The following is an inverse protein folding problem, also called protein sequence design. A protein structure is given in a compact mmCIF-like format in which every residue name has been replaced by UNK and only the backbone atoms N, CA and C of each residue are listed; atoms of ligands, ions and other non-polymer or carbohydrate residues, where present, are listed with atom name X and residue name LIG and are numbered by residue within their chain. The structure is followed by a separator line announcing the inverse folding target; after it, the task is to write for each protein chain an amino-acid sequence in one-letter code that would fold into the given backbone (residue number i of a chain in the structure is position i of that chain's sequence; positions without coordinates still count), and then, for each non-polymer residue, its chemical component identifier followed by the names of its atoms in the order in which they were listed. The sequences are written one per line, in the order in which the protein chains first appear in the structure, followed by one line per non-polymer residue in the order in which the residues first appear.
data_IF_240262654949
#
_entry.id   IF_240262654949
#
_cell.length_a   1.000
_cell.length_b   1.000
_cell.length_c   1.000
_cell.angle_alpha   90.00
_cell.angle_beta   90.00
_cell.angle_gamma   90.00
#
_symmetry.space_group_name_H-M   'P 1'
#
loop_
_entity.id
_entity.type
_entity.pdbx_description
1 polymer ?
#
# COMPACT_ATOMS: atom_id res chain seq x y z
N UNK A 1 -10.06 -1.12 -5.50
CA UNK A 1 -10.08 -0.20 -4.01
C UNK A 1 -9.41 0.67 -4.07
N UNK A 2 -9.35 1.78 -3.40
CA UNK A 2 -8.34 3.08 -3.43
C UNK A 2 -7.08 2.46 -3.10
N UNK A 3 -6.70 1.28 -2.38
CA UNK A 3 -4.77 0.66 -2.35
C UNK A 3 -4.13 0.46 -3.79
N UNK A 4 -5.33 -0.57 -4.46
CA UNK A 4 -4.90 -0.99 -5.68
C UNK A 4 -4.86 -0.08 -6.30
N UNK A 5 -5.60 0.59 -6.78
CA UNK A 5 -5.40 2.01 -7.82
C UNK A 5 -4.64 2.76 -7.47
N UNK A 6 -3.95 3.49 -6.14
CA UNK A 6 -2.72 3.91 -5.84
C UNK A 6 -1.28 3.39 -5.98
N UNK A 7 -1.15 1.99 -5.47
CA UNK A 7 -0.23 1.13 -5.97
C UNK A 7 0.22 1.36 -7.38
N UNK A 8 -0.59 0.49 -7.92
CA UNK A 8 -0.95 0.89 -9.68
C UNK A 8 -0.20 2.21 -10.25
N UNK A 9 -1.27 3.53 -10.02
CA UNK A 9 -0.71 4.16 -10.89
C UNK A 9 0.64 5.10 -10.47
N UNK A 10 0.92 4.35 -9.18
CA UNK A 10 2.23 5.06 -8.56
C UNK A 10 3.52 4.26 -9.10
N UNK A 11 3.28 2.96 -9.39
CA UNK A 11 4.21 2.37 -9.94
C UNK A 11 4.04 2.50 -11.04
N UNK A 12 3.01 2.76 -12.10
CA UNK A 12 3.18 3.03 -13.72
C UNK A 12 3.73 4.49 -13.94
N UNK A 13 3.83 5.37 -13.07
CA UNK A 13 4.20 7.00 -13.12
C UNK A 13 5.48 6.62 -13.11
N UNK A 14 6.36 5.83 -12.40
CA UNK A 14 7.38 6.05 -11.60
C UNK A 14 8.06 5.72 -12.83
N UNK A 15 7.52 4.47 -12.86
CA UNK A 15 8.02 3.48 -14.39
C UNK A 15 8.48 4.32 -15.08
N UNK A 16 7.19 5.20 -15.74
CA UNK A 16 7.33 6.01 -17.15
C UNK A 16 8.15 6.99 -17.22
N UNK A 17 8.62 8.17 -15.63
CA UNK A 17 9.01 9.17 -15.13
C UNK A 17 10.36 8.53 -15.42
N UNK A 18 11.06 7.08 -14.93
CA UNK A 18 12.43 7.00 -14.68
C UNK A 18 13.07 6.53 -16.32
N UNK A 19 11.77 5.93 -17.11
CA UNK A 19 12.47 5.75 -18.31
C UNK A 19 12.53 6.91 -19.37
N UNK A 20 11.89 7.72 -18.55
CA UNK A 20 11.92 8.83 -19.80
C UNK A 20 13.34 9.79 -19.61
N UNK A 21 14.10 9.50 -18.05
CA UNK A 21 14.97 9.92 -17.71
C UNK A 21 16.50 9.60 -18.75
N UNK A 22 16.30 8.08 -18.39
CA UNK A 22 17.16 7.26 -18.59
C UNK A 22 16.97 6.27 -19.09
N UNK A 23 17.08 5.86 -20.38
CA UNK A 23 16.11 4.41 -21.36
C UNK A 23 16.94 3.28 -21.19
N UNK A 24 18.52 3.60 -21.41
CA UNK A 24 19.59 2.96 -20.87
C UNK A 24 19.62 2.33 -20.02
N UNK A 25 19.63 3.00 -18.86
CA UNK A 25 20.07 2.17 -17.56
C UNK A 25 18.42 2.04 -16.77
N UNK A 26 17.48 1.33 -17.17
CA UNK A 26 16.29 1.55 -16.68
C UNK A 26 16.14 -0.19 -16.77
N UNK A 27 15.88 0.26 -15.12
CA UNK A 27 15.27 -1.13 -14.70
C UNK A 27 14.05 -1.40 -13.86
N UNK A 28 13.18 -2.01 -14.44
CA UNK A 28 11.71 -2.02 -14.34
C UNK A 28 11.33 -2.88 -12.96
N UNK A 29 12.90 -3.70 -12.33
CA UNK A 29 12.36 -4.84 -11.39
C UNK A 29 11.51 -4.71 -10.32
N UNK A 30 11.74 -2.98 -9.88
CA UNK A 30 11.66 -2.63 -8.68
C UNK A 30 10.10 -2.08 -8.59
N UNK A 31 9.50 -1.96 -10.07
CA UNK A 31 8.24 -1.15 -10.23
C UNK A 31 7.60 -2.72 -10.05
N UNK A 32 7.81 -3.59 -10.96
CA UNK A 32 7.52 -5.41 -10.29
C UNK A 32 6.71 -5.33 -9.47
N UNK A 33 8.06 -5.19 -8.38
CA UNK A 33 7.62 -5.80 -6.96
C UNK A 33 6.85 -4.75 -6.19
N UNK A 34 6.85 -3.48 -6.51
CA UNK A 34 5.62 -3.19 -5.92
C UNK A 34 4.20 -3.30 -6.55
N UNK A 35 4.18 -3.69 -7.74
CA UNK A 35 2.70 -4.36 -8.09
C UNK A 35 2.41 -5.45 -7.57
N UNK A 36 3.39 -6.26 -7.23
CA UNK A 36 3.23 -7.41 -6.64
C UNK A 36 2.88 -7.48 -5.37
N UNK A 37 2.87 -6.59 -4.66
CA UNK A 37 1.87 -6.30 -3.49
C UNK A 37 0.79 -5.93 -3.39
N UNK A 38 -0.26 -6.05 -4.08
CA UNK A 38 -1.08 -5.60 -4.44
C UNK A 38 -2.09 -6.96 -4.59
N UNK A 39 -3.22 -7.47 -4.17
CA UNK A 39 -3.72 -8.93 -4.48
C UNK A 39 -4.35 -8.90 -5.58
N UNK A 40 -3.47 -9.74 -6.06
CA UNK A 40 -3.55 -9.94 -7.68
C UNK A 40 -3.53 -11.47 -7.73
N UNK A 41 -4.06 -12.27 -9.28
CA UNK A 41 -4.23 -13.78 -9.32
C UNK A 41 -2.77 -13.74 -10.47
N UNK A 42 -1.94 -12.85 -10.43
CA UNK A 42 -0.25 -12.89 -11.01
C UNK A 42 -0.59 -11.97 -12.13
N UNK A 43 0.60 -11.97 -12.52
CA UNK A 43 0.99 -10.37 -13.31
C UNK A 43 1.17 -11.21 -15.09
N UNK A 44 0.33 -10.94 -15.61
CA UNK A 44 0.47 -10.94 -17.14
C UNK A 44 0.59 -10.19 -18.01
N UNK A 45 1.34 -10.31 -19.27
CA UNK A 45 0.99 -9.46 -20.48
C UNK A 45 -0.01 -9.72 -21.54
N UNK A 46 -0.89 -10.86 -20.84
CA UNK A 46 -1.99 -10.88 -21.74
C UNK A 46 -1.97 -10.92 -22.68
N UNK A 47 -2.76 -10.15 -23.75
CA UNK A 47 -2.80 -10.10 -25.08
C UNK A 47 -2.34 -8.97 -25.22
N UNK A 48 -1.01 -8.39 -24.72
CA UNK A 48 -0.09 -7.35 -25.62
C UNK A 48 0.55 -8.44 -26.59
N UNK A 49 1.07 -9.31 -26.51
CA UNK A 49 2.56 -9.63 -27.37
C UNK A 49 1.57 -11.16 -28.15
N UNK A 50 0.56 -11.87 -27.43
CA UNK A 50 0.00 -12.64 -28.45
C UNK A 50 -1.37 -13.34 -27.88
N UNK A 51 -2.49 -12.88 -28.72
CA UNK A 51 -4.01 -13.73 -28.38
C UNK A 51 -4.12 -15.08 -28.35
N UNK A 52 -3.01 -16.34 -28.53
CA UNK A 52 -3.20 -17.38 -28.90
C UNK A 52 -2.20 -18.34 -27.93
N UNK A 53 -1.48 -17.25 -26.95
CA UNK A 53 -0.78 -17.87 -25.78
C UNK A 53 -1.22 -18.60 -24.51
N UNK A 54 -1.43 -20.24 -24.62
CA UNK A 54 -2.46 -21.37 -23.63
C UNK A 54 -1.70 -20.65 -21.69
N UNK A 55 -1.24 -19.69 -21.77
CA UNK A 55 -0.43 -19.73 -20.33
C UNK A 55 -1.13 -18.15 -19.99
N UNK A 56 -1.88 -17.86 -20.60
CA UNK A 56 -2.82 -16.86 -20.34
C UNK A 56 -3.16 -16.88 -19.06
N UNK A 57 -4.02 -18.02 -18.32
CA UNK A 57 -4.52 -18.45 -17.42
C UNK A 57 -4.09 -18.56 -16.48
N UNK A 58 -3.72 -18.71 -15.14
CA UNK A 58 -3.15 -19.38 -14.07
C UNK A 58 -4.66 -20.62 -13.58
N UNK A 59 -4.31 -21.62 -13.91
CA UNK A 59 -5.40 -22.25 -13.72
C UNK A 59 -4.80 -22.98 -12.05
N UNK A 60 -3.72 -22.87 -11.83
CA UNK A 60 -3.19 -23.51 -10.19
C UNK A 60 -4.32 -23.20 -8.86
N UNK A 61 -4.96 -22.36 -9.23
CA UNK A 61 -5.98 -22.03 -8.68
C UNK A 61 -6.03 -20.54 -7.77
N UNK A 62 -6.69 -20.30 -6.75
CA UNK A 62 -6.90 -18.62 -6.28
C UNK A 62 -5.10 -18.73 -5.56
N UNK A 63 -4.08 -18.61 -5.75
CA UNK A 63 -2.92 -17.76 -5.33
C UNK A 63 -3.21 -16.67 -5.57
N UNK A 64 -3.41 -15.72 -4.35
CA UNK A 64 -3.37 -14.22 -3.97
C UNK A 64 -2.35 -14.03 -3.05
N UNK A 65 -1.77 -13.50 -3.96
CA UNK A 65 -0.46 -12.97 -2.55
C UNK A 65 -1.20 -11.60 -1.85
N UNK A 66 -0.93 -12.57 -1.14
CA UNK A 66 -1.56 -11.97 0.21
C UNK A 66 -0.19 -11.32 1.36
N UNK A 67 0.46 -11.54 1.43
CA UNK A 67 1.71 -10.88 2.37
C UNK A 67 1.20 -9.41 2.60
N UNK A 68 0.51 -8.34 1.93
CA UNK A 68 0.34 -6.92 2.19
C UNK A 68 -1.32 -6.87 2.32
N UNK A 69 -1.89 -5.71 2.74
CA UNK A 69 -3.35 -5.05 2.94
C UNK A 69 -3.31 -3.76 2.92
N UNK A 70 -4.53 -3.39 2.62
CA UNK A 70 -4.69 -1.84 2.60
C UNK A 70 -4.64 -2.01 4.74
N UNK A 71 -4.01 -1.02 4.93
CA UNK A 71 -4.42 -0.99 6.34
C UNK A 71 -4.90 0.57 6.86
N UNK A 72 -5.08 1.41 6.19
CA UNK A 72 -5.82 2.51 6.17
C UNK A 72 -4.92 3.53 5.33
N UNK A 73 -5.80 4.81 5.19
CA UNK A 73 -5.68 6.46 4.90
C UNK A 73 -5.63 7.10 5.81
N UNK A 74 -4.43 7.99 5.60
CA UNK A 74 -4.20 9.32 6.49
C UNK A 74 -5.27 10.62 6.23
N UNK A 75 -6.01 10.91 6.94
CA UNK A 75 -7.10 11.92 7.56
C UNK A 75 -6.60 13.45 7.49
N UNK A 76 -5.27 13.27 8.66
CA UNK A 76 -5.20 14.05 9.01
C UNK A 76 -3.39 14.04 9.52
N UNK A 77 -2.68 14.57 9.01
CA UNK A 77 -1.14 14.69 9.64
C UNK A 77 -1.17 15.35 10.41
N UNK A 78 -0.12 14.88 11.76
CA UNK A 78 0.45 16.04 12.93
C UNK A 78 1.15 14.90 13.28
N UNK A 79 2.15 15.68 13.21
CA UNK A 79 3.88 15.61 13.90
C UNK A 79 3.94 14.70 15.20
N UNK A 80 3.29 14.90 15.88
CA UNK A 80 3.30 13.64 17.06
C UNK A 80 2.41 12.90 16.80
N UNK A 81 0.68 12.98 16.46
CA UNK A 81 0.00 12.46 16.25
C UNK A 81 -1.45 11.97 15.49
N UNK A 82 -0.77 11.42 14.23
CA UNK A 82 -1.57 11.66 12.57
C UNK A 82 -3.05 10.86 13.27
N UNK A 83 -3.72 11.50 12.62
CA UNK A 83 -5.06 10.57 12.28
C UNK A 83 -5.34 9.79 11.03
N UNK A 84 -5.53 8.38 10.84
CA UNK A 84 -5.53 7.51 10.02
C UNK A 84 -6.99 6.79 9.97
N UNK A 85 -8.24 6.81 9.09
CA UNK A 85 -8.91 5.72 9.15
C UNK A 85 -8.52 4.60 7.99
N UNK A 86 -8.96 3.39 9.30
CA UNK A 86 -8.34 2.18 9.27
C UNK A 86 -9.56 1.58 8.20
N UNK A 87 -8.55 0.73 7.35
CA UNK A 87 -9.51 -0.23 6.53
C UNK A 87 -9.26 -1.75 6.61
N UNK A 88 -8.26 -2.14 7.84
CA UNK A 88 -7.89 -3.16 8.32
C UNK A 88 -7.67 -3.47 9.89
N UNK A 89 -7.62 -4.55 10.50
CA UNK A 89 -6.82 -4.66 11.45
C UNK A 89 -6.13 -3.76 11.94
N UNK A 90 -5.74 -3.02 12.72
CA UNK A 90 -3.97 -2.42 13.09
C UNK A 90 -3.84 -3.35 14.66
N UNK A 91 -2.44 -3.29 14.39
CA UNK A 91 -2.02 -3.66 16.44
C UNK A 91 -0.71 -3.50 16.59
N UNK A 92 -0.57 -3.18 17.31
CA UNK A 92 0.51 -2.38 17.93
C UNK A 92 1.77 -3.52 17.98
N UNK A 93 3.19 -3.41 16.84
CA UNK A 93 4.00 -4.06 16.55
C UNK A 93 3.66 -4.19 15.16
N UNK A 94 3.13 -3.92 14.81
CA UNK A 94 2.62 -3.98 13.06
C UNK A 94 3.55 -3.49 12.67
N UNK A 95 4.17 -4.08 11.04
CA UNK A 95 4.96 -3.08 10.23
C UNK A 95 3.97 -2.39 9.02
N UNK A 96 3.96 -1.48 9.12
CA UNK A 96 3.08 -0.77 7.73
C UNK A 96 3.82 0.14 7.03
N UNK A 97 3.43 0.41 5.91
CA UNK A 97 4.21 0.91 4.62
C UNK A 97 3.47 1.96 4.21
N UNK A 98 4.23 3.32 3.98
CA UNK A 98 3.68 4.46 3.69
C UNK A 98 3.54 4.49 2.38
N UNK A 99 2.86 4.55 0.97
CA UNK A 99 2.69 4.83 -0.51
C UNK A 99 2.97 6.28 -0.61
N UNK A 100 4.01 6.94 -0.79
CA UNK A 100 4.32 8.25 -1.00
C UNK A 100 4.24 8.38 -2.18
N UNK A 101 3.40 9.21 -2.88
CA UNK A 101 3.45 9.66 -4.33
C UNK A 101 4.49 10.13 -4.82
N UNK A 102 4.78 9.85 -6.21
CA UNK A 102 5.59 10.16 -7.11
C UNK A 102 7.17 9.37 -6.76
N UNK A 103 7.33 8.59 -5.52
CA UNK A 103 8.21 7.78 -5.47
C UNK A 103 7.71 6.15 -5.13
N UNK A 104 8.58 5.24 -5.77
CA UNK A 104 8.57 4.05 -5.74
C UNK A 104 8.99 3.18 -4.62
N UNK A 105 9.77 3.58 -3.86
CA UNK A 105 10.10 3.22 -2.75
C UNK A 105 9.53 3.64 -1.18
N UNK A 106 8.28 2.75 -0.43
CA UNK A 106 7.49 3.10 0.31
C UNK A 106 8.48 3.57 1.41
N UNK A 107 7.90 4.20 2.45
CA UNK A 107 8.51 4.45 4.23
C UNK A 107 7.99 3.11 4.56
N UNK A 108 8.46 2.16 4.92
CA UNK A 108 8.59 1.11 6.56
C UNK A 108 8.63 1.78 7.75
N UNK A 109 7.43 1.75 8.57
CA UNK A 109 7.44 2.10 10.03
C UNK A 109 6.43 0.88 10.70
N UNK A 110 7.18 0.76 12.00
CA UNK A 110 6.49 -0.22 13.33
C UNK A 110 5.17 0.80 13.59
N UNK A 111 4.20 0.24 14.13
CA UNK A 111 3.47 0.87 14.80
C UNK A 111 3.79 0.67 16.53
N UNK A 112 4.44 1.80 17.08
CA UNK A 112 4.91 1.51 18.26
C UNK A 112 3.99 1.62 19.58
N UNK A 113 2.68 2.86 19.17
CA UNK A 113 1.93 3.11 19.78
C UNK A 113 0.44 3.41 19.10
N UNK A 114 -0.80 3.16 19.31
CA UNK A 114 -2.25 3.54 18.52
C UNK A 114 -2.82 4.34 20.08
N UNK A 115 -3.50 5.38 19.66
CA UNK A 115 -4.84 5.74 20.35
C UNK A 115 -5.95 5.82 19.71
N UNK A 116 -7.38 5.44 20.10
CA UNK A 116 -8.53 5.69 19.58
C UNK A 116 -8.65 7.15 19.14
N UNK A 117 -9.16 7.59 18.37
CA UNK A 117 -9.16 8.82 17.83
C UNK A 117 -10.56 9.88 18.44
N UNK A 118 -11.48 9.04 18.90
CA UNK A 118 -12.79 9.49 19.43
C UNK A 118 -12.31 9.81 21.33
N UNK A 119 -11.38 9.15 21.90
CA UNK A 119 -11.53 8.96 23.25
C UNK A 119 -10.17 9.31 23.65
N UNK A 120 -9.26 9.37 22.61
CA UNK A 120 -7.73 9.54 22.84
C UNK A 120 -7.13 8.62 23.90
N UNK A 121 -7.54 7.57 24.26
CA UNK A 121 -7.00 6.16 25.07
C UNK A 121 -6.01 5.39 24.15
N UNK A 122 -5.00 4.81 25.28
CA UNK A 122 -4.28 3.67 24.55
C UNK A 122 -4.79 2.88 24.60
N UNK A 123 -4.86 1.85 22.76
CA UNK A 123 -4.88 0.78 22.50
C UNK A 123 -4.39 0.06 22.02
N UNK A 124 -4.07 -1.90 22.48
CA UNK A 124 -3.48 -2.22 21.57
C UNK A 124 -3.65 -2.79 20.62
N UNK A 125 -4.77 -2.80 19.65
CA UNK A 125 -5.31 -3.25 18.61
C UNK A 125 -6.61 -2.43 18.59
N UNK A 126 -7.26 -2.36 16.79
CA UNK A 126 -8.21 -1.83 16.82
C UNK A 126 -8.68 -2.54 15.23
N UNK A 127 -9.82 -2.76 15.12
CA UNK A 127 -10.54 -3.36 13.82
C UNK A 127 -11.39 -2.74 13.23
N UNK A 128 -11.67 -2.85 11.60
CA UNK A 128 -12.55 -1.73 11.18
C UNK A 128 -14.05 -2.39 11.34
N UNK A 129 -14.72 -2.03 12.32
CA UNK A 129 -15.73 -2.77 12.77
C UNK A 129 -16.40 -1.45 12.24
N UNK A 130 -16.65 -0.19 12.01
CA UNK A 130 -17.58 0.73 11.92
C UNK A 130 -16.99 1.11 10.94
N UNK A 131 -17.65 1.80 9.47
CA UNK A 131 -17.40 2.42 8.43
C UNK A 131 -16.71 3.67 9.29
N UNK A 132 -15.77 4.66 8.78
CA UNK A 132 -14.88 4.83 9.35
C UNK A 132 -14.04 5.40 10.42
N UNK A 133 -13.96 4.08 10.97
CA UNK A 133 -12.95 4.47 12.50
C UNK A 133 -11.84 4.83 12.28
N UNK A 134 -11.07 5.35 13.42
CA UNK A 134 -9.82 6.29 12.88
C UNK A 134 -9.39 5.80 14.38
N UNK A 135 -8.14 6.05 14.37
CA UNK A 135 -7.09 5.99 15.08
C UNK A 135 -5.98 7.11 14.64
N UNK A 136 -5.46 7.29 15.95
CA UNK A 136 -3.88 8.31 16.11
C UNK A 136 -2.73 7.43 16.57
N UNK A 137 -2.08 7.45 15.55
CA UNK A 137 -0.39 6.97 15.30
C UNK A 137 0.53 8.20 14.99
N UNK A 138 1.70 7.77 15.15
CA UNK A 138 2.66 8.79 15.06
C UNK A 138 3.52 7.96 14.17
N UNK A 139 3.42 9.09 12.44
CA UNK A 139 4.28 8.80 11.19
C UNK A 139 5.64 9.33 11.54
N UNK A 140 6.48 8.45 10.99
CA UNK A 140 7.62 8.88 10.16
C UNK A 140 8.04 9.51 9.74
N UNK A 141 7.27 10.36 8.66
CA UNK A 141 7.58 11.61 7.66
C UNK A 141 6.35 12.52 7.77
N UNK A 142 6.28 13.50 7.22
CA UNK A 142 5.17 14.66 7.21
C UNK A 142 4.56 13.72 5.61
N UNK A 143 2.72 13.67 5.85
CA UNK A 143 1.98 12.88 5.20
C UNK A 143 0.91 13.91 4.41
N UNK A 144 0.59 14.02 3.17
CA UNK A 144 -0.76 14.55 3.30
C UNK A 144 -2.20 13.61 2.98
N UNK A 145 -3.25 14.51 3.11
CA UNK A 145 -4.77 13.76 3.25
C UNK A 145 -4.54 13.05 2.05
N UNK A 146 -5.37 11.70 2.28
CA UNK A 146 -5.44 10.87 1.22
C UNK A 146 -4.20 9.27 0.70
N UNK A 147 -3.17 10.06 1.73
CA UNK A 147 -1.70 9.32 1.48
C UNK A 147 -1.99 7.62 2.15
N UNK A 148 -1.91 6.54 1.34
CA UNK A 148 -2.20 5.41 1.77
C UNK A 148 -0.96 4.57 2.23
N UNK A 149 -1.39 4.06 3.23
CA UNK A 149 -0.91 2.81 4.34
C UNK A 149 -1.07 1.66 3.92
N UNK A 150 -0.05 0.86 3.87
CA UNK A 150 -0.65 -0.85 3.70
C UNK A 150 0.40 -1.65 4.73
N UNK A 151 -0.64 -2.41 5.61
CA UNK A 151 0.12 -3.57 6.38
C UNK A 151 0.75 -4.53 5.87
N UNK A 152 2.26 -5.03 5.80
CA UNK A 152 2.54 -6.22 5.92
C UNK A 152 2.36 -7.20 6.96
N UNK A 153 1.58 -8.33 6.59
CA UNK A 153 1.35 -9.58 7.22
C UNK A 153 2.46 -10.38 7.57
#
# INVERSE_FOLDING_TARGET
TEYYLASVINAYRNAIDDYEKDPENYDYTKYLKELEKVKTRGLTTFYFNDRKNKDIQEYSGRQYNENYEFGGKVVQYKEELSTIEIKNKLIVGDILEIIVPNKIEPVEFKIEQLYDAETDEKIQEISPGVKGQKVKIKLPIKCEKDWIIRRKK
#
